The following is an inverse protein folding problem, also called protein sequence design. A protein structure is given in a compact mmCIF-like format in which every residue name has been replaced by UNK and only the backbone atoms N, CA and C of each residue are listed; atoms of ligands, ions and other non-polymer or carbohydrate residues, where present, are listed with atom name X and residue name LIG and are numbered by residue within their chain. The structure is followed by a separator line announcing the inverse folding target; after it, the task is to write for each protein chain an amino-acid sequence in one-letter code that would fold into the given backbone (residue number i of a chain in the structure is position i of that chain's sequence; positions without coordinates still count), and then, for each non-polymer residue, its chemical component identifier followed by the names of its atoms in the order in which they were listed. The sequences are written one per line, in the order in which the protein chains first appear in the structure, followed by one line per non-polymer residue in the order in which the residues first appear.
data_IF_656844309074
#
_entry.id   IF_656844309074
#
_cell.length_a   1.000
_cell.length_b   1.000
_cell.length_c   1.000
_cell.angle_alpha   90.00
_cell.angle_beta   90.00
_cell.angle_gamma   90.00
#
_symmetry.space_group_name_H-M   'P 1'
#
loop_
_entity.id
_entity.type
_entity.pdbx_description
1 polymer ?
#
# COMPACT_ATOMS: atom_id res chain seq x y z
N UNK A 1 30.18 0.17 -47.09
CA UNK A 1 31.28 1.73 -46.79
C UNK A 1 32.55 1.34 -46.92
N UNK A 2 33.22 2.29 -48.37
CA UNK A 2 34.63 2.11 -48.78
C UNK A 2 35.46 2.65 -47.00
N UNK A 3 36.27 1.21 -46.95
CA UNK A 3 36.64 1.08 -45.39
C UNK A 3 38.08 2.00 -45.54
N UNK A 4 38.22 2.44 -46.21
CA UNK A 4 39.95 3.43 -46.56
C UNK A 4 40.09 4.71 -45.73
N UNK A 5 38.89 5.25 -44.87
CA UNK A 5 39.04 6.72 -44.96
C UNK A 5 38.56 6.40 -43.08
N UNK A 6 39.06 7.70 -42.63
CA UNK A 6 38.63 7.88 -40.91
C UNK A 6 37.31 8.38 -41.18
N UNK A 7 36.10 7.99 -39.96
CA UNK A 7 34.58 8.26 -40.48
C UNK A 7 34.33 8.79 -38.71
N UNK A 8 34.00 10.34 -39.01
CA UNK A 8 33.56 10.38 -37.86
C UNK A 8 31.52 9.98 -37.83
N UNK A 9 31.31 9.61 -36.26
CA UNK A 9 30.04 9.11 -36.08
C UNK A 9 29.45 9.65 -34.98
N UNK A 10 28.61 10.28 -34.50
CA UNK A 10 28.00 10.40 -33.18
C UNK A 10 27.30 10.05 -32.29
N UNK A 11 27.23 9.11 -31.56
CA UNK A 11 26.84 7.98 -30.50
C UNK A 11 25.83 8.58 -29.53
N UNK A 12 24.57 8.37 -30.02
CA UNK A 12 23.53 8.87 -28.58
C UNK A 12 23.00 7.94 -27.95
N UNK A 13 23.64 8.24 -26.19
CA UNK A 13 23.02 7.20 -25.31
C UNK A 13 21.79 7.62 -24.77
N UNK A 14 20.47 6.74 -24.89
CA UNK A 14 19.31 7.71 -24.39
C UNK A 14 18.92 6.67 -22.81
N UNK A 15 19.26 7.33 -21.59
CA UNK A 15 19.18 6.43 -20.47
C UNK A 15 17.53 6.36 -20.09
N UNK A 16 17.29 5.02 -19.41
CA UNK A 16 16.40 4.66 -19.21
C UNK A 16 15.99 5.04 -17.53
N UNK A 17 15.81 6.47 -17.88
CA UNK A 17 15.84 6.81 -15.60
C UNK A 17 13.91 6.52 -15.77
N UNK A 18 14.60 5.43 -14.40
CA UNK A 18 13.78 4.76 -13.33
C UNK A 18 13.50 5.40 -12.22
N UNK A 19 13.05 5.84 -11.42
CA UNK A 19 11.33 6.67 -12.06
C UNK A 19 11.60 7.54 -13.40
N UNK A 20 10.88 7.76 -13.92
CA UNK A 20 11.01 8.70 -15.40
C UNK A 20 11.53 10.33 -15.15
N UNK A 21 12.53 10.54 -15.39
CA UNK A 21 12.70 12.29 -15.27
C UNK A 21 12.72 13.26 -16.57
N UNK A 22 12.45 13.82 -16.29
CA UNK A 22 12.15 15.14 -17.51
C UNK A 22 13.02 16.17 -17.16
N UNK A 23 13.59 16.68 -18.38
CA UNK A 23 14.04 17.92 -18.32
C UNK A 23 13.45 19.37 -18.70
N UNK A 24 13.49 20.46 -17.57
CA UNK A 24 12.80 21.66 -17.91
C UNK A 24 13.14 22.21 -18.69
N UNK A 25 12.20 23.19 -19.23
CA UNK A 25 12.61 24.77 -19.77
C UNK A 25 13.36 25.48 -18.99
N UNK A 26 14.48 26.07 -19.71
CA UNK A 26 15.85 26.78 -19.43
C UNK A 26 15.30 27.89 -18.16
N UNK A 27 14.26 28.46 -18.55
CA UNK A 27 13.27 29.67 -17.40
C UNK A 27 13.14 28.86 -16.41
N UNK A 28 11.94 27.30 -16.41
CA UNK A 28 11.76 26.78 -14.88
C UNK A 28 12.99 26.52 -14.74
N UNK A 29 14.47 25.85 -14.98
CA UNK A 29 15.18 25.14 -14.76
C UNK A 29 16.05 25.98 -13.97
N UNK A 30 16.29 27.30 -14.40
CA UNK A 30 17.31 28.32 -13.56
C UNK A 30 16.14 29.02 -12.13
N UNK A 31 14.88 28.96 -12.75
CA UNK A 31 14.12 29.60 -11.64
C UNK A 31 14.19 28.73 -10.09
N UNK A 32 13.97 27.14 -10.52
CA UNK A 32 13.72 25.97 -9.03
C UNK A 32 15.21 25.65 -8.81
N UNK A 33 16.37 25.87 -9.79
CA UNK A 33 17.79 25.07 -9.42
C UNK A 33 17.53 23.88 -10.38
N UNK A 34 16.78 23.38 -10.89
CA UNK A 34 16.63 21.48 -11.70
C UNK A 34 17.27 21.82 -12.75
N UNK A 35 17.55 21.09 -13.27
CA UNK A 35 17.71 20.89 -14.69
C UNK A 35 17.08 19.89 -15.43
N UNK A 36 17.12 18.68 -14.51
CA UNK A 36 16.56 17.23 -14.83
C UNK A 36 16.10 16.81 -13.28
N UNK A 37 14.40 16.36 -13.68
CA UNK A 37 14.31 15.80 -12.37
C UNK A 37 12.87 14.92 -12.39
N UNK A 38 12.53 14.39 -11.79
CA UNK A 38 11.23 13.50 -11.55
C UNK A 38 9.77 14.44 -11.47
N UNK A 39 8.46 14.55 -11.87
CA UNK A 39 7.83 15.07 -12.08
C UNK A 39 7.29 15.81 -10.49
N UNK A 40 7.42 14.39 -9.72
CA UNK A 40 6.76 15.05 -7.96
C UNK A 40 8.00 16.02 -7.39
N UNK A 41 9.34 15.68 -7.58
CA UNK A 41 10.36 16.82 -7.31
C UNK A 41 9.97 18.11 -7.94
N UNK A 42 10.40 18.51 -9.05
CA UNK A 42 9.76 19.54 -9.59
C UNK A 42 8.51 20.08 -9.15
N UNK A 43 7.49 19.45 -8.95
CA UNK A 43 6.03 20.06 -8.31
C UNK A 43 6.37 20.11 -6.82
N UNK A 44 7.06 19.85 -5.94
CA UNK A 44 7.47 20.00 -4.61
C UNK A 44 8.57 21.20 -4.52
N UNK A 45 9.32 21.13 -5.58
CA UNK A 45 10.18 22.43 -5.83
C UNK A 45 9.22 23.81 -6.23
N UNK A 46 8.86 23.85 -7.22
CA UNK A 46 7.92 24.82 -7.38
C UNK A 46 7.25 25.15 -5.88
N UNK A 47 6.29 24.43 -5.87
CA UNK A 47 5.55 24.77 -4.33
C UNK A 47 6.48 25.38 -3.65
N UNK A 48 7.75 25.03 -3.26
CA UNK A 48 8.50 25.76 -2.02
C UNK A 48 9.15 26.74 -2.59
N UNK A 49 9.17 27.15 -4.04
CA UNK A 49 9.37 28.48 -4.40
C UNK A 49 8.18 29.31 -4.15
N UNK A 50 7.02 28.88 -4.30
CA UNK A 50 5.34 29.77 -4.04
C UNK A 50 5.42 30.18 -2.60
N UNK A 51 5.75 29.31 -2.03
CA UNK A 51 5.99 29.20 -0.50
C UNK A 51 7.06 30.09 0.21
N UNK A 52 8.31 30.09 -0.17
CA UNK A 52 9.09 30.95 0.43
C UNK A 52 9.05 32.68 -0.37
N UNK A 53 8.36 33.10 -1.41
CA UNK A 53 8.32 34.04 -1.87
C UNK A 53 6.99 34.61 -2.05
N UNK A 54 5.83 33.72 -1.05
CA UNK A 54 4.65 33.97 -0.35
C UNK A 54 3.56 34.77 -1.53
N UNK A 55 3.50 33.62 -2.58
CA UNK A 55 2.96 33.23 -3.93
C UNK A 55 1.52 33.26 -3.71
N UNK A 56 1.45 32.44 -2.34
CA UNK A 56 0.08 31.71 -2.62
C UNK A 56 -0.97 32.94 -2.15
N UNK A 57 -2.51 33.05 -2.70
CA UNK A 57 -3.61 34.55 -2.17
C UNK A 57 -3.75 34.10 -0.82
N UNK A 58 -3.73 35.09 0.31
CA UNK A 58 -4.11 34.94 1.37
C UNK A 58 -5.67 34.86 2.07
N UNK A 59 -6.32 35.56 0.57
CA UNK A 59 -8.16 35.06 0.69
C UNK A 59 -8.52 33.97 -0.27
N UNK A 60 -8.27 33.38 -0.81
CA UNK A 60 -8.16 32.41 -1.97
C UNK A 60 -7.29 31.88 -1.88
N UNK A 61 -6.79 30.46 -0.95
CA UNK A 61 -5.48 29.31 -0.87
C UNK A 61 -5.60 28.45 -2.03
N UNK A 62 -6.47 28.45 -2.68
CA UNK A 62 -6.35 27.65 -4.05
C UNK A 62 -5.88 28.21 -5.30
N UNK A 63 -5.05 29.66 -4.95
CA UNK A 63 -4.71 30.23 -6.32
C UNK A 63 -3.41 31.04 -5.65
N UNK A 64 -2.15 30.95 -6.89
CA UNK A 64 -1.29 31.34 -7.12
C UNK A 64 -1.28 32.78 -7.69
N UNK A 65 -0.76 33.90 -7.10
CA UNK A 65 -0.22 34.89 -7.78
C UNK A 65 1.30 34.89 -8.00
N UNK A 66 1.22 34.73 -9.21
CA UNK A 66 2.40 34.83 -10.37
C UNK A 66 3.49 35.87 -10.07
N UNK A 67 4.48 35.73 -9.90
CA UNK A 67 5.28 36.61 -9.62
C UNK A 67 6.06 37.17 -11.17
N UNK A 68 6.97 38.27 -11.53
CA UNK A 68 7.18 38.41 -12.97
C UNK A 68 8.13 37.18 -13.68
N UNK A 69 9.01 36.32 -12.71
CA UNK A 69 9.56 34.99 -12.87
C UNK A 69 8.23 34.02 -13.54
N UNK A 70 7.46 33.38 -12.53
CA UNK A 70 6.26 32.89 -12.90
C UNK A 70 5.23 33.37 -13.88
N UNK A 71 5.06 34.84 -14.58
CA UNK A 71 4.22 35.21 -15.22
C UNK A 71 4.83 34.93 -16.48
N UNK A 72 6.13 35.32 -16.72
CA UNK A 72 7.05 34.80 -17.94
C UNK A 72 7.39 33.62 -18.33
N UNK A 73 6.50 32.47 -17.24
CA UNK A 73 7.04 30.86 -17.37
C UNK A 73 5.17 30.41 -17.82
N UNK A 74 4.96 30.94 -17.20
CA UNK A 74 3.35 30.20 -17.20
C UNK A 74 2.38 30.90 -17.91
N UNK A 75 2.56 31.89 -18.74
CA UNK A 75 2.27 33.45 -19.15
C UNK A 75 1.02 33.68 -18.84
N UNK A 76 0.75 33.74 -17.72
CA UNK A 76 -0.21 34.22 -16.42
C UNK A 76 0.01 34.35 -15.00
N UNK A 77 -0.72 35.69 -14.83
CA UNK A 77 -0.45 36.47 -13.83
C UNK A 77 -0.96 35.74 -12.44
N UNK A 78 -2.77 35.04 -12.11
CA UNK A 78 -2.83 34.10 -11.50
C UNK A 78 -2.82 32.75 -11.78
N UNK A 79 -2.84 31.44 -11.30
CA UNK A 79 -3.31 30.22 -11.81
C UNK A 79 -4.05 29.92 -10.57
N UNK A 80 -4.99 28.60 -10.34
CA UNK A 80 -4.88 27.89 -9.55
C UNK A 80 -4.12 26.62 -9.58
N UNK A 81 -3.92 25.64 -8.45
CA UNK A 81 -3.07 24.35 -7.67
C UNK A 81 -2.76 23.54 -8.71
N UNK A 82 -4.76 23.57 -9.05
CA UNK A 82 -4.92 21.96 -9.68
C UNK A 82 -4.83 22.41 -11.51
N UNK A 83 -4.34 23.47 -11.73
CA UNK A 83 -3.86 23.55 -12.98
C UNK A 83 -2.29 23.79 -13.29
N UNK A 84 -1.66 23.89 -12.21
CA UNK A 84 0.13 23.40 -12.37
C UNK A 84 0.55 22.12 -12.88
N UNK A 85 -0.03 21.15 -12.48
CA UNK A 85 0.36 20.00 -13.41
C UNK A 85 0.27 20.24 -15.03
N UNK A 86 -0.76 20.41 -15.25
CA UNK A 86 -0.92 20.46 -16.88
C UNK A 86 -0.36 21.96 -17.64
N UNK A 87 -0.51 22.98 -16.59
CA UNK A 87 0.61 24.03 -17.35
C UNK A 87 2.25 23.27 -17.42
N UNK A 88 2.49 22.76 -16.02
CA UNK A 88 3.76 22.23 -16.39
C UNK A 88 4.21 20.89 -17.00
N UNK A 89 3.36 20.32 -17.73
CA UNK A 89 3.55 19.17 -19.01
C UNK A 89 4.26 20.14 -20.01
N UNK A 90 3.75 21.28 -20.32
CA UNK A 90 4.03 22.17 -21.44
C UNK A 90 5.75 22.29 -21.10
N UNK A 91 6.30 22.42 -20.20
CA UNK A 91 7.55 22.76 -19.96
C UNK A 91 8.65 21.49 -19.44
N UNK A 92 8.12 20.43 -19.72
CA UNK A 92 8.81 19.15 -19.58
C UNK A 92 9.29 18.79 -20.71
N UNK A 93 10.57 18.38 -21.23
CA UNK A 93 10.65 17.62 -22.17
C UNK A 93 11.54 16.29 -21.58
N UNK A 94 11.82 15.42 -22.94
CA UNK A 94 12.32 14.02 -22.39
C UNK A 94 13.93 14.92 -22.32
N UNK A 95 14.65 14.00 -21.24
CA UNK A 95 15.98 14.16 -20.88
C UNK A 95 17.06 14.61 -21.99
N UNK A 96 17.79 14.79 -22.07
CA UNK A 96 18.90 15.27 -23.02
C UNK A 96 19.86 13.66 -23.23
N UNK A 97 20.19 13.25 -24.65
CA UNK A 97 20.90 12.30 -24.67
C UNK A 97 22.51 12.51 -24.47
N UNK A 98 22.95 11.57 -23.72
CA UNK A 98 24.90 11.78 -23.90
C UNK A 98 24.88 11.47 -25.20
N UNK A 99 25.99 12.38 -25.68
CA UNK A 99 25.77 12.71 -26.81
C UNK A 99 28.17 12.26 -27.11
N UNK A 100 28.20 11.51 -27.57
CA UNK A 100 29.64 10.79 -28.13
C UNK A 100 30.10 11.25 -28.97
N UNK A 101 30.68 11.80 -29.55
CA UNK A 101 31.35 12.39 -30.88
C UNK A 101 32.97 11.45 -30.85
N UNK A 102 32.81 9.64 -31.88
CA UNK A 102 33.53 9.43 -31.95
C UNK A 102 33.97 9.48 -33.49
N UNK A 103 35.30 8.92 -33.72
CA UNK A 103 35.92 9.13 -34.88
C UNK A 103 36.83 7.41 -35.24
N UNK A 104 36.07 7.06 -35.85
CA UNK A 104 36.88 5.98 -36.50
C UNK A 104 37.71 5.58 -37.14
N UNK A 105 38.89 5.56 -36.70
CA UNK A 105 40.42 5.57 -37.79
C UNK A 105 40.75 4.41 -38.53
N UNK A 106 41.24 4.42 -39.43
CA UNK A 106 41.61 3.58 -40.39
C UNK A 106 43.24 3.27 -39.65
N UNK A 107 44.30 4.08 -39.18
CA UNK A 107 45.61 3.68 -39.03
C UNK A 107 45.92 2.59 -38.09
N UNK A 108 46.85 1.51 -38.50
CA UNK A 108 47.90 0.84 -37.31
C UNK A 108 47.01 -0.04 -36.45
N UNK A 109 48.15 -1.28 -36.37
CA UNK A 109 47.65 -2.35 -35.52
C UNK A 109 47.93 -2.03 -34.11
N UNK A 110 48.27 -1.29 -33.88
CA UNK A 110 49.26 -0.92 -32.26
C UNK A 110 48.03 0.03 -31.29
N UNK A 111 47.52 0.57 -31.93
CA UNK A 111 46.65 2.22 -31.29
C UNK A 111 45.46 1.25 -30.35
N UNK A 112 45.60 1.17 -28.92
CA UNK A 112 44.54 1.12 -28.38
C UNK A 112 42.85 1.43 -28.80
N UNK A 113 42.18 0.91 -29.36
CA UNK A 113 41.40 1.56 -29.76
C UNK A 113 39.66 2.06 -29.20
N UNK A 114 40.11 2.01 -27.33
CA UNK A 114 39.12 1.82 -26.38
C UNK A 114 39.10 3.63 -25.91
N UNK A 115 38.12 3.77 -26.43
CA UNK A 115 37.78 5.33 -25.18
C UNK A 115 36.65 5.10 -24.10
N UNK A 116 37.37 5.28 -22.97
CA UNK A 116 36.08 4.72 -21.99
C UNK A 116 34.95 6.13 -21.25
N UNK A 117 34.10 6.20 -21.27
CA UNK A 117 33.24 7.13 -20.81
C UNK A 117 33.00 6.55 -19.45
N UNK A 118 32.80 7.33 -18.26
CA UNK A 118 32.28 7.05 -17.45
C UNK A 118 30.96 8.22 -16.78
N UNK A 119 29.70 7.02 -16.53
CA UNK A 119 28.17 8.07 -16.41
C UNK A 119 27.96 7.17 -15.48
N UNK A 120 27.46 8.34 -14.53
CA UNK A 120 26.68 8.12 -13.40
C UNK A 120 25.36 8.10 -13.85
N UNK A 121 24.68 6.87 -13.24
CA UNK A 121 23.52 6.59 -13.43
C UNK A 121 22.56 6.10 -12.01
N UNK A 122 21.89 6.61 -11.85
CA UNK A 122 20.80 6.21 -10.37
C UNK A 122 20.29 5.00 -10.61
N UNK A 123 20.39 4.25 -9.54
CA UNK A 123 19.71 2.90 -9.37
C UNK A 123 19.27 3.00 -8.09
N UNK A 124 18.18 2.29 -8.94
CA UNK A 124 17.08 1.50 -7.91
C UNK A 124 17.69 1.24 -6.53
N UNK A 125 17.33 1.46 -4.89
CA UNK A 125 17.76 1.29 -3.97
C UNK A 125 17.73 0.18 -3.93
N UNK A 126 18.67 -0.74 -3.43
CA UNK A 126 18.40 -2.44 -3.22
C UNK A 126 17.76 -2.61 -1.75
N UNK A 127 17.36 -1.81 -0.92
CA UNK A 127 16.54 -2.45 0.38
C UNK A 127 14.80 -2.28 -0.01
N UNK A 128 14.37 -1.44 -1.16
CA UNK A 128 13.59 -1.54 -1.24
C UNK A 128 12.49 -3.26 -1.79
N UNK A 129 13.95 -3.98 -2.76
CA UNK A 129 13.68 -5.07 -3.11
C UNK A 129 13.09 -6.60 -1.79
N UNK A 130 14.19 -5.96 -0.84
CA UNK A 130 14.01 -6.51 0.22
C UNK A 130 12.93 -6.40 1.22
N UNK A 131 12.92 -5.52 1.21
CA UNK A 131 11.51 -4.74 1.92
C UNK A 131 9.69 -5.25 0.97
N UNK A 132 10.25 -5.25 -0.25
CA UNK A 132 9.29 -6.13 -0.92
C UNK A 132 9.05 -7.73 -0.47
N UNK A 133 10.56 -8.08 -0.57
CA UNK A 133 10.41 -9.74 -0.25
C UNK A 133 9.96 -10.23 1.30
N UNK A 134 9.81 -8.88 2.09
CA UNK A 134 9.55 -8.94 3.53
C UNK A 134 8.40 -8.91 3.31
N UNK A 135 7.41 -8.14 2.75
CA UNK A 135 6.13 -7.61 2.76
C UNK A 135 5.15 -8.69 2.08
N UNK A 136 5.72 -9.91 1.16
CA UNK A 136 5.16 -10.63 0.33
C UNK A 136 5.41 -11.88 0.99
N UNK A 137 6.51 -12.34 2.05
CA UNK A 137 6.70 -12.84 2.90
C UNK A 137 5.62 -13.58 3.70
N UNK A 138 4.68 -14.65 3.33
CA UNK A 138 3.55 -14.64 3.86
C UNK A 138 3.90 -16.36 4.73
N UNK A 139 5.16 -16.35 4.41
CA UNK A 139 5.92 -17.77 4.80
C UNK A 139 5.03 -18.65 6.03
N UNK A 140 4.69 -17.65 6.83
CA UNK A 140 4.45 -18.00 8.21
C UNK A 140 2.66 -17.71 8.80
N UNK A 141 2.09 -17.78 7.43
CA UNK A 141 0.99 -17.17 7.40
C UNK A 141 -0.01 -18.84 7.68
N UNK A 142 -0.08 -19.47 6.93
CA UNK A 142 -0.72 -20.80 6.69
C UNK A 142 -0.48 -21.80 8.14
N UNK A 143 0.71 -22.04 8.55
CA UNK A 143 1.35 -22.24 9.80
C UNK A 143 0.17 -21.71 11.47
N UNK A 144 0.70 -20.49 11.01
CA UNK A 144 -0.45 -19.66 11.84
C UNK A 144 -1.68 -19.87 12.11
N UNK A 145 -2.62 -19.90 10.87
CA UNK A 145 -3.53 -20.66 10.49
C UNK A 145 -3.60 -21.86 10.77
N UNK A 146 -2.94 -22.77 10.85
CA UNK A 146 -2.71 -24.24 11.23
C UNK A 146 -2.77 -24.35 12.92
N UNK A 147 -2.22 -23.78 13.76
CA UNK A 147 -2.04 -23.65 14.88
C UNK A 147 -3.11 -23.00 15.94
N UNK A 148 -4.17 -22.19 14.96
CA UNK A 148 -5.29 -21.34 15.28
C UNK A 148 -6.30 -22.12 15.45
N UNK A 149 -6.44 -23.38 14.31
CA UNK A 149 -7.32 -23.93 14.14
C UNK A 149 -7.24 -24.94 14.97
N UNK A 150 -5.83 -25.25 15.46
CA UNK A 150 -5.88 -26.52 16.36
C UNK A 150 -5.97 -26.16 17.87
N UNK A 151 -5.47 -24.71 18.09
CA UNK A 151 -6.29 -23.92 19.51
C UNK A 151 -7.84 -24.45 19.59
N UNK A 152 -8.27 -23.77 18.45
CA UNK A 152 -9.96 -24.23 18.65
C UNK A 152 -10.05 -25.22 18.65
N UNK A 153 -9.87 -26.11 18.38
CA UNK A 153 -10.49 -28.02 18.29
C UNK A 153 -10.05 -28.19 19.72
N UNK A 154 -9.04 -27.95 20.15
CA UNK A 154 -8.42 -28.12 21.41
C UNK A 154 -9.30 -27.87 22.84
N UNK A 155 -9.67 -26.43 22.84
CA UNK A 155 -10.53 -25.83 23.62
C UNK A 155 -12.26 -26.30 23.42
N UNK A 156 -12.37 -26.19 22.09
CA UNK A 156 -13.74 -27.40 22.20
C UNK A 156 -13.70 -28.63 22.99
N UNK A 157 -12.47 -29.31 22.52
CA UNK A 157 -12.65 -30.28 23.24
C UNK A 157 -12.45 -30.54 25.15
N UNK A 158 -11.61 -29.31 25.49
CA UNK A 158 -11.76 -28.92 26.78
C UNK A 158 -12.96 -28.93 27.40
N UNK A 159 -13.69 -27.99 26.75
CA UNK A 159 -14.77 -27.52 27.49
C UNK A 159 -15.99 -28.76 27.34
N UNK A 160 -16.12 -29.82 26.06
CA UNK A 160 -16.86 -31.11 26.30
C UNK A 160 -16.14 -31.92 26.99
N UNK A 161 -15.10 -32.12 27.47
CA UNK A 161 -14.95 -32.56 28.60
C UNK A 161 -15.14 -32.39 30.12
N UNK A 162 -14.87 -30.93 30.35
CA UNK A 162 -14.95 -30.20 31.46
C UNK A 162 -16.96 -30.29 31.84
N UNK A 163 -17.97 -29.91 31.20
CA UNK A 163 -18.96 -30.30 30.95
C UNK A 163 -19.26 -31.78 31.11
N UNK A 164 -19.01 -32.36 30.83
CA UNK A 164 -18.81 -34.28 30.97
C UNK A 164 -18.14 -34.23 32.34
N UNK A 165 -17.09 -34.11 32.96
CA UNK A 165 -16.21 -34.26 34.25
C UNK A 165 -17.42 -33.55 35.51
N UNK A 166 -18.22 -32.24 35.13
CA UNK A 166 -19.02 -31.75 36.07
C UNK A 166 -20.07 -31.88 36.24
N UNK A 167 -20.79 -32.87 34.99
CA UNK A 167 -22.01 -33.92 34.57
C UNK A 167 -21.59 -35.17 36.09
N UNK A 168 -20.73 -35.88 35.72
CA UNK A 168 -20.34 -36.63 36.55
C UNK A 168 -20.06 -36.34 38.14
N UNK A 169 -19.63 -35.47 38.59
CA UNK A 169 -19.13 -34.95 39.69
C UNK A 169 -20.23 -34.23 40.40
N UNK A 170 -21.55 -34.03 39.57
CA UNK A 170 -22.63 -33.89 40.35
C UNK A 170 -23.42 -34.90 40.69
N UNK A 171 -23.20 -35.73 39.92
CA UNK A 171 -24.10 -36.89 40.04
C UNK A 171 -23.65 -38.08 41.53
N UNK A 172 -21.90 -38.02 40.99
CA UNK A 172 -21.70 -38.77 42.33
C UNK A 172 -21.61 -37.55 43.34
N UNK A 173 -21.74 -36.45 43.72
CA UNK A 173 -21.81 -35.88 45.43
C UNK A 173 -23.88 -35.77 45.74
N UNK A 174 -24.60 -35.71 44.90
CA UNK A 174 -25.92 -35.95 45.56
C UNK A 174 -26.67 -36.82 44.21
N UNK A 175 -26.61 -38.03 44.04
CA UNK A 175 -27.30 -38.69 42.98
C UNK A 175 -28.99 -38.27 43.05
N UNK A 176 -29.46 -38.36 44.30
CA UNK A 176 -30.84 -38.09 44.66
C UNK A 176 -31.45 -36.84 43.50
N UNK A 177 -30.75 -35.89 44.64
CA UNK A 177 -30.83 -34.76 43.66
C UNK A 177 -30.19 -34.39 42.52
N UNK A 178 -29.29 -34.97 42.00
CA UNK A 178 -29.16 -34.96 40.81
C UNK A 178 -30.16 -35.68 39.46
N UNK A 179 -30.69 -36.47 39.75
CA UNK A 179 -31.31 -37.25 39.04
C UNK A 179 -32.92 -36.40 38.94
N UNK A 180 -33.28 -36.18 39.96
CA UNK A 180 -34.57 -35.63 40.21
C UNK A 180 -34.65 -34.28 39.48
N UNK A 181 -33.40 -33.52 39.55
CA UNK A 181 -32.85 -32.16 38.66
C UNK A 181 -32.57 -32.06 37.06
N UNK A 182 -32.27 -33.67 37.20
CA UNK A 182 -31.86 -33.80 35.55
C UNK A 182 -33.21 -34.51 35.02
N UNK A 183 -34.23 -35.11 35.67
CA UNK A 183 -35.66 -35.28 34.54
C UNK A 183 -36.07 -34.22 34.48
N UNK A 184 -36.17 -33.44 35.54
CA UNK A 184 -37.05 -31.90 34.90
C UNK A 184 -36.43 -31.20 33.99
N UNK A 185 -34.99 -30.83 33.35
CA UNK A 185 -34.23 -30.56 32.73
C UNK A 185 -34.64 -31.06 31.22
N UNK A 186 -34.26 -32.62 31.38
CA UNK A 186 -34.99 -33.63 29.86
C UNK A 186 -36.47 -33.40 29.76
N UNK A 187 -37.06 -33.08 30.38
CA UNK A 187 -38.62 -32.60 30.07
C UNK A 187 -38.69 -31.67 30.06
N UNK A 188 -38.36 -30.33 30.42
CA UNK A 188 -38.32 -29.11 29.79
C UNK A 188 -37.67 -28.96 28.29
N UNK A 189 -36.51 -30.08 28.65
CA UNK A 189 -35.79 -29.58 26.95
C UNK A 189 -37.01 -30.32 25.89
N UNK A 190 -37.34 -30.97 26.24
CA UNK A 190 -38.09 -32.31 25.43
C UNK A 190 -39.43 -31.58 24.45
N UNK A 191 -40.00 -30.56 25.93
CA UNK A 191 -40.94 -29.67 25.81
C UNK A 191 -40.86 -28.33 24.70
N UNK A 192 -39.85 -28.16 24.67
CA UNK A 192 -39.27 -27.06 24.13
C UNK A 192 -38.79 -27.46 22.88
N UNK A 193 -38.69 -28.97 22.29
CA UNK A 193 -38.27 -29.51 21.44
C UNK A 193 -39.15 -29.57 20.40
N UNK A 194 -40.33 -30.46 20.79
CA UNK A 194 -41.64 -30.91 20.49
C UNK A 194 -42.90 -29.80 20.96
N UNK A 195 -42.87 -28.70 21.04
CA UNK A 195 -43.61 -27.42 21.33
C UNK A 195 -44.72 -27.38 22.35
N UNK A 196 -44.88 -28.73 23.11
CA UNK A 196 -45.75 -29.06 24.11
C UNK A 196 -45.80 -28.08 25.73
N UNK A 197 -46.88 -27.48 24.94
CA UNK A 197 -47.29 -26.31 26.53
C UNK A 197 -47.88 -26.90 27.63
N UNK A 198 -47.81 -26.75 28.60
CA UNK A 198 -48.39 -26.85 29.40
C UNK A 198 -47.77 -28.04 30.59
N UNK A 199 -48.38 -28.14 31.76
CA UNK A 199 -48.68 -29.47 32.35
C UNK A 199 -49.16 -30.49 32.58
N UNK A 200 -49.72 -31.48 31.96
CA UNK A 200 -51.09 -32.47 32.13
C UNK A 200 -50.88 -33.12 33.75
N UNK A 201 -49.78 -33.12 34.33
CA UNK A 201 -49.52 -33.42 35.67
C UNK A 201 -49.90 -32.54 36.70
N UNK A 202 -49.71 -31.22 36.27
CA UNK A 202 -50.06 -29.88 37.33
C UNK A 202 -51.32 -29.46 37.12
N UNK A 203 -52.22 -29.68 35.80
CA UNK A 203 -53.85 -29.33 35.80
C UNK A 203 -54.50 -30.64 36.36
N UNK A 204 -53.89 -31.50 36.63
CA UNK A 204 -54.94 -32.85 37.50
C UNK A 204 -55.07 -32.44 38.90
N UNK A 205 -54.27 -31.34 39.61
CA UNK A 205 -54.37 -31.12 40.83
C UNK A 205 -54.98 -29.69 41.09
N UNK A 206 -55.99 -29.69 42.31
CA UNK A 206 -57.56 -28.56 42.33
C UNK A 206 -56.07 -27.15 42.37
N UNK A 207 -55.11 -27.59 43.02
CA UNK A 207 -54.47 -26.05 43.53
C UNK A 207 -53.61 -25.18 42.27
N UNK A 208 -54.21 -25.98 41.19
CA UNK A 208 -53.47 -25.42 39.38
C UNK A 208 -55.02 -24.47 39.33
N UNK A 209 -56.15 -24.41 40.00
CA UNK A 209 -57.42 -23.82 39.61
C UNK A 209 -57.56 -22.96 40.60
N UNK A 210 -56.71 -22.64 41.54
CA UNK A 210 -56.82 -21.26 42.59
C UNK A 210 -55.82 -20.53 42.53
N UNK A 211 -54.90 -20.28 41.27
CA UNK A 211 -53.96 -19.42 40.94
C UNK A 211 -54.24 -18.13 40.45
N UNK A 212 -53.61 -16.95 40.24
CA UNK A 212 -54.56 -15.58 39.93
C UNK A 212 -54.03 -15.50 38.92
N UNK A 213 -53.60 -16.12 37.58
CA UNK A 213 -53.99 -16.11 36.05
C UNK A 213 -55.13 -16.56 35.68
#
# INVERSE_FOLDING_TARGET
RPGDKNVRCTILLLLDYQPLQFKLDPRLARLLGIHTQTRPVIIAALWQYVKTHRLQDNHEREHINCDKYLEQIFQCQRMKFAEVPQRLHQLLHPPDPIVINHVISVEGPDTKKTACYDIDVEVDDPLKAQMNSFILSTANQQEIQALDNKIHETVETINQLKTNREFFLSFAKDPQYFISKWLVSQMRDLKTMTDVVGSPEEERHADFYYQRW
#
